data_IF_512055805687
#
_entry.id   IF_512055805687
#
_cell.length_a   1.000
_cell.length_b   1.000
_cell.length_c   1.000
_cell.angle_alpha   90.00
_cell.angle_beta   90.00
_cell.angle_gamma   90.00
#
_symmetry.space_group_name_H-M   'P 1'
#
loop_
_entity.id
_entity.type
_entity.pdbx_description
1 polymer ?
#
# COMPACT_ATOMS: atom_id res chain seq x y z
N UNK A 1 -16.92 4.99 6.76
CA UNK A 1 -15.49 4.90 5.97
C UNK A 1 -15.53 4.26 5.11
N UNK A 2 -16.02 3.22 4.02
CA UNK A 2 -16.18 2.72 2.70
C UNK A 2 -17.62 3.13 2.54
N UNK A 3 -18.13 3.86 3.21
CA UNK A 3 -19.12 4.64 2.85
C UNK A 3 -18.45 6.29 2.05
N UNK A 4 -17.64 6.95 2.76
CA UNK A 4 -17.07 8.35 2.50
C UNK A 4 -16.94 8.36 1.04
N UNK A 5 -16.07 7.45 -0.09
CA UNK A 5 -15.96 7.35 -0.84
C UNK A 5 -17.18 7.41 -1.95
N UNK A 6 -18.25 6.23 -1.30
CA UNK A 6 -19.29 7.03 -2.37
C UNK A 6 -19.91 7.94 -2.03
N UNK A 7 -20.09 8.55 -0.60
CA UNK A 7 -20.57 9.70 -0.80
C UNK A 7 -20.10 11.10 -1.34
N UNK A 8 -18.27 10.70 -1.79
CA UNK A 8 -17.72 11.77 -2.46
C UNK A 8 -18.03 11.63 -4.44
N UNK A 9 -18.01 10.46 -4.08
CA UNK A 9 -18.68 9.86 -5.69
C UNK A 9 -20.19 10.38 -5.93
N UNK A 10 -20.43 11.71 -6.08
CA UNK A 10 -21.56 12.29 -6.53
C UNK A 10 -22.11 11.03 -7.62
N UNK A 11 -23.50 10.42 -7.03
CA UNK A 11 -24.29 9.48 -7.60
C UNK A 11 -24.81 9.79 -9.09
N UNK A 12 -25.60 10.71 -9.02
CA UNK A 12 -26.30 12.06 -9.74
C UNK A 12 -25.58 12.33 -10.75
N UNK A 13 -24.29 12.85 -10.61
CA UNK A 13 -23.19 13.72 -10.90
C UNK A 13 -22.81 13.07 -12.48
N UNK A 14 -21.83 13.70 -13.17
CA UNK A 14 -21.99 13.47 -14.40
C UNK A 14 -19.82 13.82 -14.56
N UNK A 15 -19.54 14.36 -13.44
CA UNK A 15 -18.12 14.28 -13.29
C UNK A 15 -17.04 13.30 -13.05
N UNK A 16 -16.26 13.75 -13.75
CA UNK A 16 -15.02 12.68 -13.84
C UNK A 16 -14.35 12.68 -12.81
N UNK A 17 -13.92 11.87 -11.94
CA UNK A 17 -13.06 11.28 -10.92
C UNK A 17 -12.29 10.24 -10.95
N UNK A 18 -10.90 10.59 -10.75
CA UNK A 18 -10.02 9.63 -10.60
C UNK A 18 -9.91 9.11 -9.51
N UNK A 19 -9.56 8.02 -9.15
CA UNK A 19 -9.48 7.25 -8.17
C UNK A 19 -8.33 6.68 -7.98
N UNK A 20 -7.35 6.61 -7.46
CA UNK A 20 -5.75 5.32 -7.27
C UNK A 20 -5.78 4.75 -6.05
N UNK A 21 -5.85 3.61 -6.01
CA UNK A 21 -5.93 2.63 -4.86
C UNK A 21 -4.66 2.51 -4.46
N UNK A 22 -3.89 2.91 -3.23
CA UNK A 22 -2.13 2.92 -3.17
C UNK A 22 -2.34 1.79 -1.50
N UNK A 23 -1.37 1.75 -1.35
CA UNK A 23 -0.98 1.42 0.35
C UNK A 23 0.26 1.57 0.26
N UNK A 24 0.09 2.21 1.88
CA UNK A 24 1.54 3.31 2.11
C UNK A 24 3.15 2.55 2.42
N UNK A 25 3.28 1.17 2.56
CA UNK A 25 4.24 0.48 2.41
C UNK A 25 4.62 -0.28 0.87
N UNK A 26 4.06 -0.01 -0.07
CA UNK A 26 3.76 -0.66 -1.48
C UNK A 26 5.16 0.29 -2.34
N UNK A 27 6.69 0.03 -2.61
CA UNK A 27 7.41 0.72 -2.67
C UNK A 27 6.95 1.05 -4.89
N UNK A 28 5.69 0.21 -5.15
CA UNK A 28 5.54 0.53 -6.65
C UNK A 28 4.38 1.61 -6.52
N UNK A 29 3.29 1.89 -5.34
CA UNK A 29 2.49 2.84 -5.09
C UNK A 29 3.47 4.27 -5.02
N UNK A 30 4.21 4.18 -4.10
CA UNK A 30 5.10 5.20 -3.49
C UNK A 30 5.99 5.92 -4.87
N UNK A 31 6.12 4.65 -5.82
CA UNK A 31 7.29 5.76 -7.36
C UNK A 31 5.68 6.20 -7.85
N UNK A 32 4.58 5.78 -7.95
CA UNK A 32 3.60 6.37 -8.44
C UNK A 32 3.00 7.58 -8.02
N UNK A 33 3.10 7.70 -6.57
CA UNK A 33 2.67 8.78 -5.72
C UNK A 33 2.97 10.45 -6.62
N UNK A 34 4.76 10.95 -6.86
CA UNK A 34 4.75 12.10 -7.58
C UNK A 34 4.20 12.39 -8.99
N UNK A 35 3.95 11.32 -9.65
CA UNK A 35 3.06 11.24 -11.03
C UNK A 35 1.50 11.73 -10.77
N UNK A 36 1.00 11.03 -10.21
CA UNK A 36 -0.58 11.41 -9.35
C UNK A 36 -0.56 12.62 -8.93
N UNK A 37 0.15 12.80 -7.46
CA UNK A 37 0.21 14.54 -7.02
C UNK A 37 0.25 15.26 -8.19
N UNK A 38 0.69 15.58 -9.12
CA UNK A 38 0.84 16.30 -10.62
C UNK A 38 -0.43 16.25 -11.31
N UNK A 39 -1.42 15.20 -11.70
CA UNK A 39 -2.45 15.42 -12.37
C UNK A 39 -3.58 16.20 -11.87
N UNK A 40 -3.66 16.48 -10.52
CA UNK A 40 -4.84 18.44 -10.50
C UNK A 40 -4.12 18.98 -11.07
N UNK A 41 -2.84 19.29 -11.27
CA UNK A 41 -2.42 20.58 -11.72
C UNK A 41 -2.74 20.47 -13.51
N UNK A 42 -2.91 19.03 -14.08
CA UNK A 42 -3.29 18.81 -15.30
C UNK A 42 -4.49 19.56 -15.76
N UNK A 43 -5.41 18.82 -14.91
CA UNK A 43 -6.78 18.61 -15.20
C UNK A 43 -7.72 19.52 -14.32
N UNK A 44 -7.76 20.73 -13.95
CA UNK A 44 -8.53 21.10 -13.04
C UNK A 44 -9.73 20.68 -13.05
N UNK A 45 -10.67 20.22 -13.99
CA UNK A 45 -11.77 20.08 -14.01
C UNK A 45 -12.24 18.63 -13.28
N UNK A 46 -11.40 17.52 -13.26
CA UNK A 46 -11.64 16.44 -12.88
C UNK A 46 -11.32 16.40 -11.22
N UNK A 47 -11.63 15.18 -10.73
CA UNK A 47 -11.72 15.06 -9.16
C UNK A 47 -10.34 13.93 -9.13
N UNK A 48 -9.56 13.91 -7.93
CA UNK A 48 -8.09 12.84 -7.93
C UNK A 48 -8.46 12.73 -6.72
N UNK A 49 -8.68 11.66 -6.49
CA UNK A 49 -8.42 11.13 -4.99
C UNK A 49 -7.51 9.75 -5.15
N UNK A 50 -6.96 9.35 -3.74
CA UNK A 50 -6.35 8.08 -3.33
C UNK A 50 -6.73 7.48 -2.55
N UNK A 51 -7.35 6.13 -2.51
CA UNK A 51 -7.76 5.63 -1.46
C UNK A 51 -6.84 4.41 -1.00
N UNK A 52 -6.07 4.08 0.44
CA UNK A 52 -5.70 3.09 0.93
C UNK A 52 -6.32 1.86 0.85
N UNK A 53 -5.91 0.86 -0.05
CA UNK A 53 -6.40 -0.35 0.12
C UNK A 53 -6.41 -1.25 1.23
N UNK A 54 -5.17 -0.66 2.31
CA UNK A 54 -5.17 -1.86 3.23
C UNK A 54 -5.77 -1.65 4.25
N UNK A 55 -6.85 -0.31 4.31
CA UNK A 55 -8.01 0.33 5.25
C UNK A 55 -9.18 0.10 4.65
N UNK A 56 -9.20 0.04 3.48
CA UNK A 56 -10.77 -0.53 2.90
C UNK A 56 -11.11 -1.31 2.00
N UNK A 57 -10.61 -2.98 2.23
CA UNK A 57 -10.65 -4.12 2.00
C UNK A 57 -12.08 -4.31 1.25
N UNK A 58 -13.13 -3.53 1.68
CA UNK A 58 -14.91 -3.83 1.23
C UNK A 58 -14.45 -3.29 -0.34
N UNK A 59 -14.05 -2.15 -0.66
CA UNK A 59 -14.38 -1.29 -1.71
C UNK A 59 -13.07 -1.83 -2.43
N UNK A 60 -11.82 -2.30 -2.11
CA UNK A 60 -10.81 -3.62 -2.76
C UNK A 60 -11.96 -4.44 -3.63
N UNK A 61 -12.00 -4.80 -2.68
CA UNK A 61 -12.99 -6.40 -3.38
C UNK A 61 -14.74 -5.66 -4.37
N UNK A 62 -15.13 -4.48 -3.79
CA UNK A 62 -15.86 -4.36 -4.66
C UNK A 62 -15.96 -4.08 -6.06
N UNK A 63 -14.58 -2.79 -6.22
CA UNK A 63 -14.41 -2.23 -7.21
C UNK A 63 -13.36 -3.33 -7.96
N UNK A 64 -13.15 -4.98 -7.74
CA UNK A 64 -12.11 -5.71 -8.32
C UNK A 64 -10.81 -5.60 -8.41
N UNK A 65 -9.96 -4.35 -6.90
CA UNK A 65 -8.59 -4.32 -6.88
C UNK A 65 -7.76 -5.37 -6.45
N UNK A 66 -7.53 -6.34 -7.35
CA UNK A 66 -6.74 -7.13 -6.66
C UNK A 66 -5.10 -7.12 -6.30
N UNK A 67 -4.41 -5.96 -6.97
CA UNK A 67 -3.34 -5.65 -6.41
C UNK A 67 -3.02 -4.00 -6.79
N UNK A 68 -1.88 -3.24 -6.03
CA UNK A 68 -1.84 -1.82 -6.28
C UNK A 68 -0.38 -1.92 -6.49
N UNK A 69 -0.28 -0.78 -7.01
CA UNK A 69 -1.00 0.68 -7.44
C UNK A 69 -2.21 0.33 -8.92
N UNK A 70 -3.57 0.57 -8.03
CA UNK A 70 -4.90 0.18 -9.09
C UNK A 70 -5.51 1.99 -9.23
N UNK A 71 -5.70 2.22 -10.85
CA UNK A 71 -5.99 3.36 -10.96
C UNK A 71 -7.24 3.20 -12.03
N UNK A 72 -8.52 4.02 -11.25
CA UNK A 72 -9.83 3.67 -11.55
C UNK A 72 -10.49 4.63 -12.44
N UNK A 73 -10.81 5.40 -13.34
CA UNK A 73 -11.48 6.33 -13.42
C UNK A 73 -13.23 6.23 -13.34
N UNK A 74 -13.81 7.10 -12.79
CA UNK A 74 -15.61 7.05 -12.13
C UNK A 74 -16.07 8.34 -13.11
N UNK A 75 -17.39 7.95 -13.23
CA UNK A 75 -18.29 9.28 -13.84
C UNK A 75 -19.21 8.75 -12.98
N UNK A 76 -19.54 10.04 -12.46
CA UNK A 76 -20.29 9.99 -11.59
C UNK A 76 -20.01 8.51 -10.14
N UNK A 77 -20.54 8.05 -9.92
CA UNK A 77 -21.07 6.69 -9.09
C UNK A 77 -20.23 5.16 -9.81
N UNK A 78 -20.33 5.62 -10.84
CA UNK A 78 -20.55 4.32 -11.98
C UNK A 78 -18.52 4.33 -12.50
N UNK A 79 -17.93 3.23 -12.44
CA UNK A 79 -16.27 2.81 -12.95
C UNK A 79 -16.70 2.88 -13.90
N UNK A 80 -16.11 3.58 -15.20
CA UNK A 80 -15.87 4.00 -16.22
C UNK A 80 -14.93 2.79 -16.89
N UNK A 81 -13.36 2.92 -16.73
CA UNK A 81 -12.36 2.86 -17.21
C UNK A 81 -11.41 2.06 -16.18
N UNK A 82 -10.51 1.21 -16.59
CA UNK A 82 -9.23 1.13 -15.42
C UNK A 82 -8.09 1.41 -16.52
N UNK A 83 -7.44 1.52 -15.74
CA UNK A 83 -5.73 1.88 -16.03
C UNK A 83 -5.02 0.40 -15.96
N UNK A 84 -4.44 0.28 -17.36
CA UNK A 84 -3.86 -1.27 -17.71
C UNK A 84 -2.85 -1.06 -18.38
N UNK A 85 -1.97 0.27 -18.23
CA UNK A 85 -0.52 0.21 -18.97
C UNK A 85 0.50 0.01 -17.56
N UNK A 86 1.66 -0.77 -18.58
CA UNK A 86 2.62 -1.02 -17.43
C UNK A 86 3.52 0.65 -16.89
N UNK A 87 3.76 0.96 -18.07
CA UNK A 87 4.23 2.75 -17.48
C UNK A 87 3.28 3.19 -16.94
N UNK A 88 3.54 3.98 -15.82
CA UNK A 88 2.90 5.12 -14.88
C UNK A 88 3.36 6.44 -14.53
N UNK A 89 3.38 6.99 -15.70
CA UNK A 89 3.84 8.13 -16.13
C UNK A 89 2.84 8.81 -16.13
N UNK A 90 3.28 10.50 -15.33
CA UNK A 90 2.62 11.54 -15.86
C UNK A 90 1.93 11.25 -17.69
N UNK A 91 2.76 11.38 -18.62
CA UNK A 91 2.11 12.09 -19.99
C UNK A 91 1.38 10.26 -20.09
N UNK A 92 1.32 9.30 -19.61
CA UNK A 92 0.83 7.88 -19.46
C UNK A 92 -1.03 8.22 -19.44
N UNK A 93 -0.86 8.49 -18.18
CA UNK A 93 -2.29 8.94 -17.51
C UNK A 93 -2.66 9.80 -18.09
N UNK A 94 -1.86 10.85 -18.63
CA UNK A 94 -2.58 12.63 -19.18
C UNK A 94 -3.63 11.54 -20.56
N UNK A 95 -2.75 10.67 -20.99
CA UNK A 95 -3.12 10.05 -22.43
C UNK A 95 -4.35 9.20 -22.44
N UNK A 96 -4.42 8.58 -20.79
CA UNK A 96 -5.66 7.39 -20.62
C UNK A 96 -6.66 8.53 -20.71
N UNK A 97 -6.60 9.45 -19.51
CA UNK A 97 -7.65 10.95 -19.02
C UNK A 97 -7.76 11.29 -20.11
N UNK A 98 -7.31 11.41 -21.22
CA UNK A 98 -8.07 12.19 -22.47
C UNK A 98 -8.76 11.59 -23.43
N UNK A 99 -7.61 10.23 -23.30
CA UNK A 99 -9.04 8.67 -24.39
C UNK A 99 -10.23 8.68 -23.93
N UNK A 100 -10.38 8.94 -22.56
CA UNK A 100 -11.67 8.38 -21.87
C UNK A 100 -12.37 9.59 -21.58
N UNK A 101 -11.94 10.66 -21.33
CA UNK A 101 -12.76 11.61 -20.85
C UNK A 101 -13.29 12.48 -21.96
N UNK A 102 -12.02 12.68 -23.19
CA UNK A 102 -12.02 14.04 -23.99
C UNK A 102 -11.99 15.52 -23.56
N UNK A 103 -11.35 15.36 -22.48
CA UNK A 103 -10.31 16.49 -21.75
C UNK A 103 -8.80 16.69 -21.76
N UNK A 104 -8.85 17.93 -22.23
CA UNK A 104 -7.22 18.15 -22.64
C UNK A 104 -6.80 18.68 -21.15
N UNK A 105 -5.24 17.90 -21.26
CA UNK A 105 -4.39 18.10 -20.75
C UNK A 105 -3.55 19.53 -20.44
N UNK A 106 -3.17 20.22 -19.87
CA UNK A 106 -2.46 21.51 -19.85
C UNK A 106 -0.64 21.05 -19.75
N UNK A 107 -0.64 21.82 -21.00
CA UNK A 107 0.63 21.10 -21.84
C UNK A 107 2.27 21.52 -20.60
N UNK A 108 1.89 22.48 -19.98
CA UNK A 108 3.24 23.22 -19.20
C UNK A 108 3.15 22.57 -17.57
N UNK A 109 2.91 21.04 -17.41
CA UNK A 109 2.40 20.34 -16.20
C UNK A 109 3.81 19.61 -16.15
N UNK A 110 4.66 19.26 -15.68
CA UNK A 110 5.73 18.52 -14.90
C UNK A 110 5.82 18.37 -13.76
N UNK A 111 5.98 16.95 -13.16
CA UNK A 111 6.68 16.53 -12.04
C UNK A 111 7.97 17.64 -11.28
N UNK A 112 7.33 17.93 -10.52
CA UNK A 112 8.32 18.60 -9.43
C UNK A 112 8.41 18.62 -8.25
N UNK A 113 9.34 18.07 -7.70
CA UNK A 113 10.05 18.66 -6.20
C UNK A 113 8.72 18.09 -5.07
N UNK A 114 7.79 19.05 -5.57
CA UNK A 114 6.56 19.28 -4.20
C UNK A 114 6.33 18.39 -4.51
N UNK A 115 5.74 17.58 -5.81
CA UNK A 115 4.87 16.40 -5.96
C UNK A 115 5.30 15.19 -5.05
N UNK A 116 6.78 15.25 -4.56
CA UNK A 116 7.25 14.45 -4.34
C UNK A 116 7.07 14.25 -2.84
N UNK A 117 6.93 15.41 -2.50
CA UNK A 117 6.11 15.71 -0.70
C UNK A 117 4.59 16.16 -0.70
N UNK A 118 4.05 15.38 -2.18
CA UNK A 118 2.36 15.76 -2.03
C UNK A 118 1.43 15.15 -1.23
N UNK A 119 0.43 15.33 -1.26
CA UNK A 119 -0.41 14.38 -0.27
C UNK A 119 -0.34 12.99 -0.39
N UNK A 120 -0.07 12.24 -0.94
CA UNK A 120 0.48 10.89 -1.20
C UNK A 120 1.74 10.57 -1.07
N UNK A 121 2.15 9.72 -0.10
CA UNK A 121 3.39 9.66 0.39
C UNK A 121 4.26 8.69 -0.92
N UNK A 122 5.56 9.23 -1.53
CA UNK A 122 6.54 9.14 -2.31
C UNK A 122 7.58 7.86 -1.69
N UNK A 123 7.22 8.14 -0.57
CA UNK A 123 8.40 6.82 -0.15
C UNK A 123 7.70 5.65 0.94
N UNK A 124 7.59 4.45 0.91
CA UNK A 124 7.19 3.30 1.64
C UNK A 124 7.60 3.61 2.72
N UNK A 125 6.33 3.46 3.57
CA UNK A 125 6.52 2.87 5.32
C UNK A 125 7.23 1.57 5.32
N UNK A 126 8.38 1.88 6.15
CA UNK A 126 8.51 0.26 6.85
C UNK A 126 8.04 -0.03 8.17
N UNK A 127 6.89 -0.52 8.32
CA UNK A 127 6.18 -1.11 9.51
C UNK A 127 6.96 -2.33 10.06
N UNK A 128 7.71 -2.44 10.97
CA UNK A 128 8.14 -3.27 11.58
C UNK A 128 6.74 -4.01 12.17
N UNK A 129 6.77 -5.60 12.26
CA UNK A 129 5.96 -6.56 12.66
C UNK A 129 6.01 -6.97 14.02
N UNK A 130 5.64 -6.09 15.08
CA UNK A 130 6.32 -6.45 16.07
C UNK A 130 5.69 -7.46 16.61
N UNK A 131 4.68 -8.91 16.08
CA UNK A 131 4.37 -9.77 16.00
C UNK A 131 5.23 -10.80 16.58
N UNK A 132 6.49 -10.49 15.25
CA UNK A 132 7.19 -11.38 14.66
C UNK A 132 8.49 -10.75 15.66
N UNK A 133 8.31 -9.90 16.13
CA UNK A 133 9.70 -9.62 17.27
C UNK A 133 9.28 -10.21 18.68
N UNK A 134 7.84 -10.44 18.80
CA UNK A 134 7.29 -10.94 20.34
C UNK A 134 7.56 -11.76 20.35
N UNK A 135 7.00 -12.93 18.84
CA UNK A 135 7.33 -14.28 18.97
C UNK A 135 8.35 -14.60 19.05
N UNK A 136 9.48 -13.74 18.35
CA UNK A 136 11.21 -14.47 18.58
C UNK A 136 11.31 -13.72 19.85
N UNK A 137 10.65 -13.30 20.98
CA UNK A 137 11.39 -12.85 22.47
C UNK A 137 10.41 -14.56 23.03
N UNK A 138 9.45 -14.88 22.65
CA UNK A 138 8.90 -15.80 23.42
C UNK A 138 9.71 -17.20 23.08
N UNK A 139 10.19 -17.33 21.41
CA UNK A 139 11.15 -18.34 21.34
C UNK A 139 12.06 -18.60 21.99
N UNK A 140 13.03 -17.51 22.32
CA UNK A 140 13.76 -17.05 23.01
C UNK A 140 13.69 -17.55 24.60
N UNK A 141 12.92 -16.84 25.36
CA UNK A 141 12.44 -17.14 26.52
C UNK A 141 12.31 -19.02 26.83
N UNK A 142 11.76 -19.48 25.50
CA UNK A 142 11.39 -21.02 25.81
C UNK A 142 12.79 -21.81 26.13
N UNK A 143 13.59 -21.12 24.73
CA UNK A 143 15.04 -21.75 24.84
C UNK A 143 15.75 -21.65 25.85
N UNK A 144 15.86 -20.61 26.59
CA UNK A 144 16.83 -20.07 27.84
C UNK A 144 16.07 -20.91 28.45
N UNK A 145 14.79 -21.24 29.16
CA UNK A 145 13.97 -21.66 30.16
C UNK A 145 14.52 -23.23 30.02
N UNK A 146 14.49 -23.70 28.55
CA UNK A 146 14.90 -25.27 28.46
C UNK A 146 16.65 -25.22 28.80
N UNK A 147 17.34 -24.58 28.53
CA UNK A 147 18.75 -24.50 28.44
C UNK A 147 18.89 -24.69 30.27
N UNK A 148 18.69 -23.67 31.16
CA UNK A 148 18.50 -23.56 32.74
C UNK A 148 17.87 -24.42 33.24
N UNK A 149 16.85 -25.54 32.57
CA UNK A 149 16.68 -27.18 33.27
C UNK A 149 17.40 -27.67 33.10
N UNK A 150 17.86 -27.68 31.59
CA UNK A 150 18.45 -28.78 31.50
C UNK A 150 20.23 -28.68 32.48
N UNK A 151 20.80 -27.61 32.48
CA UNK A 151 21.73 -27.37 32.89
C UNK A 151 21.53 -27.86 34.72
N UNK A 152 20.56 -27.48 35.19
CA UNK A 152 19.95 -27.46 36.73
C UNK A 152 20.04 -28.95 36.72
N UNK A 153 19.33 -30.11 35.42
CA UNK A 153 18.96 -31.05 35.69
C UNK A 153 20.33 -31.65 35.86
N UNK A 154 21.86 -31.27 35.10
CA UNK A 154 22.76 -31.73 34.88
C UNK A 154 23.93 -31.61 36.34
N UNK A 155 23.29 -30.58 37.05
CA UNK A 155 23.78 -30.06 38.72
C UNK A 155 23.93 -31.24 39.21
N UNK A 156 22.15 -31.83 39.45
CA UNK A 156 21.62 -32.94 39.89
C UNK A 156 21.67 -33.90 40.02
N UNK A 157 22.76 -34.48 39.01
CA UNK A 157 23.68 -36.15 38.71
C UNK A 157 24.98 -35.78 38.83
N UNK A 158 25.54 -35.39 40.12
CA UNK A 158 26.77 -35.67 40.69
C UNK A 158 26.89 -37.37 40.12
N UNK A 159 27.72 -37.68 39.41
CA UNK A 159 28.62 -38.74 39.77
C UNK A 159 28.11 -40.61 39.37
N UNK A 160 28.54 -41.37 38.18
CA UNK A 160 28.49 -42.56 38.68
C UNK A 160 29.57 -42.73 37.35
N UNK A 161 30.59 -42.44 37.48
CA UNK A 161 32.18 -42.55 36.82
C UNK A 161 32.49 -43.61 37.65
N UNK A 162 31.69 -44.64 37.29
CA UNK A 162 32.79 -46.09 37.78
C UNK A 162 33.59 -46.58 36.69
N UNK A 163 35.27 -46.02 37.04
CA UNK A 163 35.87 -46.71 36.34
C UNK A 163 36.40 -48.06 36.63
N UNK A 164 35.83 -48.95 35.48
CA UNK A 164 36.46 -50.58 34.86
C UNK A 164 37.52 -50.67 34.41
N UNK A 165 38.76 -50.10 35.34
CA UNK A 165 39.88 -51.54 34.76
C UNK A 165 39.50 -52.75 34.95
N UNK A 166 40.17 -52.93 33.63
CA UNK A 166 40.18 -54.56 33.35
C UNK A 166 40.85 -55.25 32.20
#
# INVERSE_FOLDING_TARGET
MSQDLMDFLNPNGSDCTLVLFYTPWCRFSASLAPHFNSLPRAFPALHFLALDASQHSSLSTRFGTVAVPNILLFQGAKPMARFNHTDRTLETLKIFIFNQTGIEAKKNVVVTQADQIGPLPSTSIKSVDWLLVFSLFFLISFIMYATIRTESIRWLIPGQEQEHVE
#
